data_IF_508625563461
#
_entry.id   IF_508625563461
#
_cell.length_a   1.000
_cell.length_b   1.000
_cell.length_c   1.000
_cell.angle_alpha   90.00
_cell.angle_beta   90.00
_cell.angle_gamma   90.00
#
_symmetry.space_group_name_H-M   'P 1'
#
loop_
_entity.id
_entity.type
_entity.pdbx_description
1 polymer ?
#
# COMPACT_ATOMS: atom_id res chain seq x y z
N UNK A 1 -1.17 5.02 -15.40
CA UNK A 1 -1.49 5.03 -14.07
C UNK A 1 -1.36 3.52 -13.66
N UNK A 2 -0.87 3.99 -12.03
CA UNK A 2 -0.64 2.31 -11.82
C UNK A 2 -1.30 1.70 -11.08
N UNK A 3 -1.91 0.80 -11.12
CA UNK A 3 -2.86 -0.27 -10.23
C UNK A 3 -1.82 -1.07 -9.26
N UNK A 4 -2.72 -1.29 -8.39
CA UNK A 4 -2.49 -1.68 -6.93
C UNK A 4 -3.50 -3.33 -6.79
N UNK A 5 -2.99 -4.08 -7.06
CA UNK A 5 -3.62 -5.39 -6.89
C UNK A 5 -4.25 -5.45 -5.20
N UNK A 6 -5.20 -5.58 -5.04
CA UNK A 6 -6.37 -5.59 -2.99
C UNK A 6 -6.61 -7.17 -3.14
N UNK A 7 -6.21 -7.24 -2.16
CA UNK A 7 -6.46 -8.59 -1.11
C UNK A 7 -8.56 -8.67 -0.49
N UNK A 8 -8.70 -9.54 -0.53
CA UNK A 8 -10.43 -9.86 0.36
C UNK A 8 -10.59 -8.47 1.46
N UNK A 9 -9.12 -8.63 2.15
CA UNK A 9 -9.41 -8.10 3.36
C UNK A 9 -9.44 -6.31 3.25
N UNK A 10 -8.38 -6.12 2.14
CA UNK A 10 -8.25 -4.85 1.85
C UNK A 10 -9.61 -4.51 1.45
N UNK A 11 -10.12 -5.37 0.03
CA UNK A 11 -11.33 -4.71 -0.56
C UNK A 11 -12.24 -4.31 0.81
N UNK A 12 -12.83 -5.65 1.58
CA UNK A 12 -13.64 -5.61 2.83
C UNK A 12 -13.60 -4.40 3.44
N UNK A 13 -12.29 -3.81 3.80
CA UNK A 13 -11.68 -2.50 4.60
C UNK A 13 -12.43 -1.34 4.24
N UNK A 14 -12.32 -1.47 2.75
CA UNK A 14 -12.22 -0.34 1.75
C UNK A 14 -13.96 -0.22 1.52
N UNK A 15 -14.54 -1.03 1.51
CA UNK A 15 -16.18 -1.15 1.61
C UNK A 15 -16.52 -0.49 2.51
N UNK A 16 -16.11 -1.01 3.96
CA UNK A 16 -16.92 -0.56 5.38
C UNK A 16 -16.63 0.63 5.49
N UNK A 17 -15.26 1.36 5.35
CA UNK A 17 -15.00 3.10 5.12
C UNK A 17 -15.81 3.48 4.11
N UNK A 18 -16.34 2.86 2.83
CA UNK A 18 -17.14 3.72 1.56
C UNK A 18 -18.57 3.67 2.74
N UNK A 19 -19.14 3.01 3.35
CA UNK A 19 -20.21 3.19 4.25
C UNK A 19 -20.41 4.18 5.20
N UNK A 20 -19.36 4.61 5.90
CA UNK A 20 -19.06 5.84 6.28
C UNK A 20 -19.69 7.09 5.95
N UNK A 21 -19.29 7.35 4.71
CA UNK A 21 -19.90 8.38 4.04
C UNK A 21 -20.51 8.09 2.55
N UNK A 22 -21.27 9.15 2.37
CA UNK A 22 -21.70 9.31 0.88
C UNK A 22 -21.04 10.48 0.08
N UNK A 23 -19.67 9.85 -0.03
CA UNK A 23 -18.85 10.68 -0.91
C UNK A 23 -18.41 10.01 -2.42
N UNK A 24 -18.20 10.66 -3.11
CA UNK A 24 -17.86 10.49 -4.41
C UNK A 24 -15.73 9.43 -3.89
N UNK A 25 -15.23 10.09 -3.56
CA UNK A 25 -13.75 9.85 -3.44
C UNK A 25 -14.13 9.06 -2.03
N UNK A 26 -13.03 7.68 -2.27
CA UNK A 26 -13.01 6.89 -1.00
C UNK A 26 -12.05 7.73 0.17
N UNK A 27 -11.60 8.57 -0.33
CA UNK A 27 -10.50 9.35 0.86
C UNK A 27 -10.51 11.04 0.35
N UNK A 28 -12.01 11.77 0.76
CA UNK A 28 -12.14 13.09 0.67
C UNK A 28 -11.63 13.83 1.56
N UNK A 29 -11.12 14.60 1.18
CA UNK A 29 -10.71 16.22 1.65
C UNK A 29 -11.55 16.56 2.69
N UNK A 30 -11.28 16.86 3.94
CA UNK A 30 -12.64 16.77 5.51
C UNK A 30 -12.97 18.20 5.18
N UNK A 31 -12.81 19.28 4.05
CA UNK A 31 -13.41 20.66 3.93
C UNK A 31 -13.84 21.05 2.51
N UNK A 32 -13.32 19.90 1.45
CA UNK A 32 -14.05 20.42 0.05
C UNK A 32 -14.07 18.52 -0.08
N UNK A 33 -15.21 17.75 -0.15
CA UNK A 33 -15.03 16.84 -0.42
C UNK A 33 -15.31 16.38 -1.99
N UNK A 34 -15.19 16.89 -2.93
CA UNK A 34 -14.31 17.24 -4.40
C UNK A 34 -13.05 16.81 -4.69
N UNK A 35 -12.40 17.04 -3.25
CA UNK A 35 -11.23 16.79 -3.55
C UNK A 35 -10.75 15.74 -2.94
N UNK A 36 -8.90 15.30 -3.10
CA UNK A 36 -8.69 14.05 -2.28
C UNK A 36 -8.11 14.57 -0.90
N UNK A 37 -8.34 13.45 -0.28
CA UNK A 37 -7.17 13.94 1.09
C UNK A 37 -6.12 14.25 0.92
N UNK A 38 -5.25 15.30 1.71
CA UNK A 38 -3.95 15.20 1.87
C UNK A 38 -3.01 14.38 2.43
N UNK A 39 -1.81 13.97 1.80
CA UNK A 39 -0.90 13.46 2.44
C UNK A 39 -0.56 13.05 3.62
N UNK A 40 -1.02 14.50 4.05
CA UNK A 40 -0.55 15.08 5.61
C UNK A 40 -1.22 14.61 6.52
N UNK A 41 -2.72 14.00 6.32
CA UNK A 41 -4.18 14.07 6.92
C UNK A 41 -3.28 12.30 7.59
N UNK A 42 -3.18 11.23 6.69
CA UNK A 42 -2.47 10.11 7.29
C UNK A 42 -2.03 10.25 8.36
N UNK A 43 -0.51 11.18 7.88
CA UNK A 43 0.02 11.18 9.03
C UNK A 43 0.11 11.85 10.45
N UNK A 44 -1.82 12.83 9.71
CA UNK A 44 -1.96 13.02 11.32
C UNK A 44 -2.75 11.99 12.46
N UNK A 45 -3.71 11.09 11.70
CA UNK A 45 -4.12 9.49 11.79
C UNK A 45 -3.31 9.19 12.80
N UNK A 46 -2.22 8.80 12.12
CA UNK A 46 -0.93 8.23 12.68
C UNK A 46 -0.54 8.97 13.95
N UNK A 47 -0.99 9.76 13.98
CA UNK A 47 -0.26 10.19 15.24
C UNK A 47 -1.17 10.38 16.30
N UNK A 48 -2.55 10.80 15.96
CA UNK A 48 -3.45 10.90 17.10
C UNK A 48 -4.08 9.42 17.47
N UNK A 49 -3.34 7.94 16.96
CA UNK A 49 -3.81 7.10 17.21
C UNK A 49 -2.73 6.55 18.09
N UNK A 50 -2.01 7.10 18.52
CA UNK A 50 -0.41 7.30 19.53
C UNK A 50 0.59 6.92 18.87
N UNK A 51 0.85 6.81 17.98
CA UNK A 51 2.23 6.14 17.03
C UNK A 51 3.28 7.54 16.69
N UNK A 52 2.95 8.63 17.07
CA UNK A 52 4.22 9.54 17.21
C UNK A 52 5.51 8.97 17.40
N UNK A 53 6.39 9.34 16.17
CA UNK A 53 7.46 9.07 16.56
C UNK A 53 7.75 7.44 16.12
N UNK A 54 6.71 6.54 15.77
CA UNK A 54 6.93 5.27 16.00
C UNK A 54 6.41 4.71 15.03
N UNK A 55 5.82 5.26 14.08
CA UNK A 55 5.18 5.06 12.43
C UNK A 55 5.05 6.26 11.86
N UNK A 56 5.43 6.03 10.27
CA UNK A 56 5.21 7.11 9.30
C UNK A 56 4.25 7.26 8.15
N UNK A 57 3.78 7.52 7.70
CA UNK A 57 3.01 7.00 6.08
C UNK A 57 4.25 6.12 5.49
N UNK A 58 5.46 6.89 5.49
CA UNK A 58 6.57 6.25 4.87
C UNK A 58 6.95 4.75 5.41
N UNK A 59 7.00 4.88 6.84
CA UNK A 59 7.47 3.71 7.20
C UNK A 59 6.49 2.45 6.60
N UNK A 60 5.32 2.74 6.80
CA UNK A 60 4.61 1.22 6.39
C UNK A 60 5.08 0.84 4.78
N UNK A 61 5.17 1.76 3.98
CA UNK A 61 6.12 1.62 2.61
C UNK A 61 7.34 0.72 3.19
N UNK A 62 8.41 0.90 3.41
CA UNK A 62 9.33 0.58 4.12
C UNK A 62 9.28 -0.60 4.87
N UNK A 63 8.06 -0.60 5.57
CA UNK A 63 7.85 -2.25 6.18
C UNK A 63 7.22 -3.47 5.11
N UNK A 64 6.76 -2.83 4.30
CA UNK A 64 6.19 -3.77 3.20
C UNK A 64 7.29 -4.10 2.58
N UNK A 65 8.82 -3.27 1.71
CA UNK A 65 9.57 -3.35 1.15
C UNK A 65 10.60 -4.47 2.20
N UNK A 66 10.62 -4.21 3.28
CA UNK A 66 11.92 -4.95 3.86
C UNK A 66 11.28 -6.56 4.26
N UNK A 67 9.71 -6.44 4.35
CA UNK A 67 9.08 -8.00 4.70
C UNK A 67 9.63 -9.03 3.78
N UNK A 68 8.79 -8.17 2.30
CA UNK A 68 8.58 -8.52 0.99
C UNK A 68 9.64 -9.22 0.56
N UNK A 69 10.68 -8.45 0.37
CA UNK A 69 12.51 -8.39 0.07
C UNK A 69 12.76 -9.90 1.15
N UNK A 70 12.73 -9.40 2.32
CA UNK A 70 13.40 -10.42 3.21
C UNK A 70 13.07 -11.65 3.07
N UNK A 71 11.84 -12.12 2.91
CA UNK A 71 11.39 -13.53 2.38
C UNK A 71 11.95 -14.35 1.36
N UNK A 72 12.61 -13.69 0.69
CA UNK A 72 13.33 -14.12 -0.86
C UNK A 72 12.29 -14.88 -1.49
N UNK A 73 10.62 -15.10 -1.38
CA UNK A 73 9.99 -15.72 -2.48
C UNK A 73 10.25 -14.67 -3.75
N UNK A 74 10.03 -13.88 -3.98
CA UNK A 74 9.14 -12.83 -5.02
C UNK A 74 10.79 -12.21 -5.66
N UNK A 75 10.47 -12.10 -7.07
CA UNK A 75 11.23 -11.41 -8.23
C UNK A 75 11.13 -9.92 -7.54
N UNK A 76 12.30 -9.09 -7.33
CA UNK A 76 12.81 -8.06 -7.02
C UNK A 76 12.04 -6.85 -7.99
N UNK A 77 11.99 -7.15 -9.18
CA UNK A 77 11.43 -6.26 -9.77
C UNK A 77 9.92 -6.39 -9.64
N UNK A 78 9.34 -7.21 -9.38
CA UNK A 78 7.99 -7.47 -8.94
C UNK A 78 7.57 -6.58 -7.72
N UNK A 79 8.50 -6.02 -6.73
CA UNK A 79 8.39 -6.06 -5.32
C UNK A 79 8.10 -4.13 -5.87
N UNK A 80 9.86 -3.86 -6.50
CA UNK A 80 9.84 -2.51 -7.16
C UNK A 80 8.56 -2.14 -7.82
N UNK A 81 8.06 -2.86 -8.60
CA UNK A 81 6.75 -2.47 -9.42
C UNK A 81 5.66 -1.83 -8.83
N UNK A 82 5.03 -2.97 -7.83
CA UNK A 82 3.97 -2.64 -6.85
C UNK A 82 4.45 -2.05 -6.07
N UNK A 83 5.57 -1.17 -5.53
CA UNK A 83 5.82 -0.55 -5.03
C UNK A 83 5.59 1.08 -6.03
N UNK A 84 5.61 1.12 -7.36
CA UNK A 84 5.73 1.85 -7.96
C UNK A 84 6.87 2.86 -8.42
N UNK A 85 8.16 2.13 -8.08
CA UNK A 85 9.62 3.21 -8.02
C UNK A 85 9.91 2.85 -9.48
N UNK A 86 10.97 3.70 -9.40
CA UNK A 86 11.30 3.82 -10.76
C UNK A 86 12.65 3.86 -10.40
N UNK A 87 13.04 2.27 -11.27
CA UNK A 87 14.33 2.20 -11.65
C UNK A 87 15.41 3.27 -12.16
N UNK A 88 16.47 3.14 -11.30
CA UNK A 88 17.41 4.74 -11.33
C UNK A 88 17.99 3.64 -12.46
N UNK A 89 18.24 2.75 -12.64
CA UNK A 89 18.85 2.53 -14.18
C UNK A 89 18.47 2.63 -15.19
N UNK A 90 18.82 3.78 -16.26
CA UNK A 90 17.88 4.07 -17.64
C UNK A 90 17.75 2.60 -18.87
N UNK A 91 19.19 1.83 -18.48
CA UNK A 91 19.22 0.90 -19.40
C UNK A 91 17.82 -0.50 -18.85
N UNK A 92 17.87 -0.90 -18.24
CA UNK A 92 17.03 -1.43 -17.22
C UNK A 92 15.16 -0.67 -17.31
N UNK A 93 14.89 0.36 -17.16
CA UNK A 93 14.02 1.07 -17.25
C UNK A 93 13.29 1.05 -18.88
N UNK A 94 14.48 0.82 -20.05
CA UNK A 94 14.41 0.46 -21.39
C UNK A 94 13.82 -0.60 -21.93
N UNK A 95 14.37 -1.72 -21.26
CA UNK A 95 13.87 -3.57 -21.32
C UNK A 95 12.86 -4.23 -20.02
N UNK A 96 12.35 -3.59 -19.28
CA UNK A 96 11.78 -3.87 -18.37
C UNK A 96 10.40 -2.97 -18.68
N UNK A 97 9.64 -3.25 -19.33
CA UNK A 97 8.16 -3.31 -19.41
C UNK A 97 6.96 -3.99 -18.75
N UNK A 98 7.92 -4.92 -18.38
CA UNK A 98 6.38 -6.08 -17.58
C UNK A 98 5.93 -5.59 -16.76
N UNK A 99 4.71 -5.90 -16.12
CA UNK A 99 4.08 -5.43 -15.49
C UNK A 99 4.05 -6.16 -13.92
N UNK A 100 4.43 -7.25 -13.92
CA UNK A 100 4.32 -8.20 -13.28
C UNK A 100 3.12 -8.71 -12.46
N UNK A 101 2.12 -8.62 -13.29
CA UNK A 101 0.69 -8.79 -12.51
C UNK A 101 0.59 -9.50 -11.52
N UNK A 102 0.57 -10.77 -12.29
CA UNK A 102 0.23 -12.14 -11.45
C UNK A 102 1.22 -12.30 -10.30
N UNK A 103 2.49 -11.77 -10.24
CA UNK A 103 3.33 -12.12 -8.96
C UNK A 103 3.11 -10.51 -8.14
N UNK A 104 2.45 -9.74 -8.67
CA UNK A 104 1.98 -8.93 -7.63
C UNK A 104 1.03 -9.31 -6.83
N UNK A 105 0.09 -9.91 -7.57
CA UNK A 105 -1.31 -10.08 -6.78
C UNK A 105 -0.77 -11.34 -5.73
N UNK A 106 -0.07 -12.25 -6.07
CA UNK A 106 0.34 -13.06 -5.08
C UNK A 106 1.55 -12.53 -3.95
N UNK A 107 2.61 -11.36 -4.37
CA UNK A 107 2.84 -10.66 -2.94
C UNK A 107 1.73 -9.86 -2.35
N UNK A 108 0.85 -9.47 -2.94
CA UNK A 108 -0.23 -8.98 -1.95
C UNK A 108 -1.35 -9.99 -0.79
N UNK A 109 -1.72 -10.84 -1.49
CA UNK A 109 -1.95 -12.27 -0.51
C UNK A 109 -1.28 -12.28 0.23
N UNK A 110 -0.28 -12.89 0.11
CA UNK A 110 1.60 -12.95 0.79
C UNK A 110 1.13 -12.03 2.01
N UNK A 111 1.82 -11.08 1.23
CA UNK A 111 1.85 -9.87 3.09
C UNK A 111 0.83 -9.87 3.74
N UNK A 112 -0.94 -9.76 3.31
CA UNK A 112 -2.24 -9.84 3.74
C UNK A 112 -2.05 -10.70 4.47
N UNK A 113 -1.85 -11.93 4.49
CA UNK A 113 -1.25 -13.21 4.89
C UNK A 113 -0.73 -12.59 6.62
N UNK A 114 0.27 -11.95 6.10
CA UNK A 114 1.46 -11.75 6.67
C UNK A 114 0.78 -11.12 7.80
N UNK A 115 0.17 -9.44 7.46
CA UNK A 115 -0.84 -8.44 8.41
C UNK A 115 -1.80 -9.77 9.13
N UNK A 116 -2.02 -10.23 8.90
CA UNK A 116 -3.69 -11.07 9.61
C UNK A 116 -3.11 -11.36 10.63
N UNK A 117 -1.58 -12.31 10.32
CA UNK A 117 -1.22 -13.26 11.27
C UNK A 117 -0.65 -12.26 12.54
N UNK A 118 0.02 -11.34 12.46
CA UNK A 118 0.40 -10.03 13.34
C UNK A 118 -0.64 -9.63 13.85
N UNK A 119 -2.28 -9.24 13.55
CA UNK A 119 -3.00 -8.67 14.00
C UNK A 119 -3.78 -10.04 14.90
N UNK A 120 -3.36 -11.12 15.11
CA UNK A 120 -4.03 -12.02 15.29
C UNK A 120 -3.12 -12.55 16.57
N UNK A 121 -2.41 -11.57 16.67
CA UNK A 121 -1.70 -11.76 18.41
C UNK A 121 -1.54 -10.65 19.61
N UNK A 122 -2.00 -10.05 18.98
CA UNK A 122 -2.90 -8.42 19.83
C UNK A 122 -4.48 -8.69 20.27
#
# INVERSE_FOLDING_TARGET
>A
PHRVPLTDMMIAELKALRLTHNQELLFPHRLNNKESMRSESILAVIKSSGYTGRMTTHGFRSLFSTVVNESNLFNPDAIERQLAHVPQNRIRLAYNRAQYWGERVRIMEWYGEQVEGWMAQY
#
